data_IF_731661877480
#
_entry.id   IF_731661877480
#
_cell.length_a   1.000
_cell.length_b   1.000
_cell.length_c   1.000
_cell.angle_alpha   90.00
_cell.angle_beta   90.00
_cell.angle_gamma   90.00
#
_symmetry.space_group_name_H-M   'P 1'
#
loop_
_entity.id
_entity.type
_entity.pdbx_description
1 polymer ?
#
# COMPACT_ATOMS: atom_id res chain seq x y z
N UNK A 1 -7.64 -10.34 8.18
CA UNK A 1 -7.42 -8.94 7.66
C UNK A 1 -8.93 -8.20 6.94
N UNK A 2 -9.32 -9.00 6.30
CA UNK A 2 -10.87 -8.92 5.23
C UNK A 2 -11.84 -7.38 5.83
N UNK A 3 -11.92 -7.30 7.86
CA UNK A 3 -13.21 -6.91 8.03
C UNK A 3 -12.39 -5.41 8.59
N UNK A 4 -11.32 -5.00 8.59
CA UNK A 4 -10.79 -3.70 8.72
C UNK A 4 -11.22 -2.60 7.80
N UNK A 5 -11.65 -3.09 6.51
CA UNK A 5 -11.82 -2.31 5.45
C UNK A 5 -13.06 -1.81 5.12
N UNK A 6 -14.10 -1.67 6.21
CA UNK A 6 -15.27 -1.09 6.23
C UNK A 6 -16.15 -0.49 7.51
N UNK A 7 -14.97 0.07 8.54
CA UNK A 7 -15.32 0.91 9.40
C UNK A 7 -14.49 2.69 9.12
N UNK A 8 -15.19 3.11 8.80
CA UNK A 8 -14.68 4.97 8.90
C UNK A 8 -15.08 5.85 7.56
N UNK A 9 -14.89 5.19 6.12
CA UNK A 9 -14.62 5.99 4.95
C UNK A 9 -16.29 6.52 5.02
N UNK A 10 -17.26 6.15 5.64
CA UNK A 10 -19.09 6.28 5.52
C UNK A 10 -19.20 7.05 6.25
N UNK A 11 -18.39 7.69 7.66
CA UNK A 11 -18.80 8.87 8.54
C UNK A 11 -17.93 9.63 8.86
N UNK A 12 -16.19 9.35 8.71
CA UNK A 12 -15.45 10.52 9.19
C UNK A 12 -15.25 11.23 7.70
N UNK A 13 -14.95 10.96 6.54
CA UNK A 13 -15.34 11.48 5.33
C UNK A 13 -16.66 12.02 4.69
N UNK A 14 -17.74 12.00 5.20
CA UNK A 14 -18.99 12.45 4.90
C UNK A 14 -19.14 13.56 6.17
N UNK A 15 -18.55 13.52 7.28
CA UNK A 15 -18.94 14.95 8.11
C UNK A 15 -18.04 15.87 7.60
N UNK A 16 -16.87 15.91 6.14
CA UNK A 16 -15.69 16.64 5.89
C UNK A 16 -16.55 17.77 4.49
N UNK A 17 -15.97 18.93 5.35
CA UNK A 17 -16.58 20.01 3.99
C UNK A 17 -14.93 20.93 3.61
N UNK A 18 -14.79 21.68 2.60
CA UNK A 18 -14.00 22.22 1.80
C UNK A 18 -14.37 23.77 1.98
N UNK A 19 -13.44 24.15 2.89
CA UNK A 19 -13.66 25.93 2.68
C UNK A 19 -13.19 26.54 1.27
N UNK A 20 -13.80 27.89 1.17
CA UNK A 20 -13.42 28.46 0.10
C UNK A 20 -12.17 28.44 -0.56
N UNK A 21 -10.89 28.15 0.17
CA UNK A 21 -9.69 28.00 -0.66
C UNK A 21 -9.18 26.77 -0.91
N UNK A 22 -10.40 25.17 -0.92
CA UNK A 22 -10.06 24.33 -1.21
C UNK A 22 -9.29 23.49 -0.30
N UNK A 23 -9.77 23.73 0.69
CA UNK A 23 -9.01 23.36 2.33
C UNK A 23 -9.82 22.61 3.13
N UNK A 24 -9.91 21.17 3.48
CA UNK A 24 -10.87 20.84 4.13
C UNK A 24 -10.79 20.47 6.00
N UNK A 25 -11.89 20.68 6.16
CA UNK A 25 -12.07 20.85 7.54
C UNK A 25 -13.14 19.92 8.37
N UNK A 26 -13.45 19.63 9.51
CA UNK A 26 -13.99 19.11 10.14
C UNK A 26 -15.08 19.83 11.52
N UNK A 27 -16.49 19.82 11.74
CA UNK A 27 -16.81 20.63 12.91
C UNK A 27 -16.53 19.76 14.47
N UNK A 28 -16.00 19.82 15.43
CA UNK A 28 -15.91 18.98 16.88
C UNK A 28 -17.36 18.65 17.24
N UNK A 29 -18.21 19.57 17.06
CA UNK A 29 -19.66 18.48 17.02
C UNK A 29 -19.97 17.76 16.56
N UNK A 30 -19.64 17.84 15.32
CA UNK A 30 -19.81 16.88 14.32
C UNK A 30 -19.02 15.54 14.28
N UNK A 31 -18.16 15.69 14.80
CA UNK A 31 -17.19 14.51 14.57
C UNK A 31 -16.91 14.33 16.74
N UNK A 32 -18.14 14.61 17.56
CA UNK A 32 -18.31 14.15 19.10
C UNK A 32 -19.30 12.55 18.49
N UNK A 33 -20.36 12.81 17.68
CA UNK A 33 -21.25 11.85 17.66
C UNK A 33 -20.35 10.76 17.29
N UNK A 34 -19.47 11.30 15.86
CA UNK A 34 -18.82 9.80 15.22
C UNK A 34 -17.81 8.98 16.10
N UNK A 35 -17.31 9.65 16.99
CA UNK A 35 -16.52 9.01 17.88
C UNK A 35 -17.18 8.86 19.03
N UNK A 36 -18.41 8.33 19.15
CA UNK A 36 -19.44 7.85 20.03
C UNK A 36 -19.62 8.71 21.82
N UNK A 37 -19.47 10.20 21.27
CA UNK A 37 -19.57 10.80 22.60
C UNK A 37 -20.87 11.53 22.75
N UNK A 38 -21.95 10.97 23.84
CA UNK A 38 -23.38 10.96 23.55
C UNK A 38 -23.04 13.01 24.60
N UNK A 39 -22.37 13.24 24.86
CA UNK A 39 -22.27 14.55 26.01
C UNK A 39 -21.12 15.28 25.45
N UNK A 40 -21.45 16.35 25.08
CA UNK A 40 -20.45 17.67 24.63
C UNK A 40 -19.17 17.54 25.72
N UNK A 41 -19.72 17.86 26.62
CA UNK A 41 -18.83 18.22 28.10
C UNK A 41 -17.64 17.04 28.31
N UNK A 42 -18.14 16.18 28.00
CA UNK A 42 -16.80 14.62 27.66
C UNK A 42 -16.19 14.76 26.37
N UNK A 43 -16.51 15.19 25.47
CA UNK A 43 -15.70 15.43 24.23
C UNK A 43 -15.13 16.69 24.30
N UNK A 44 -15.04 17.80 24.74
CA UNK A 44 -14.59 18.85 25.19
C UNK A 44 -12.92 18.61 25.97
N UNK A 45 -13.40 18.00 27.06
CA UNK A 45 -12.00 17.30 27.57
C UNK A 45 -10.93 16.60 26.51
N UNK A 46 -11.75 15.77 25.19
CA UNK A 46 -10.58 15.16 24.93
C UNK A 46 -9.91 16.47 23.85
N UNK A 47 -10.84 17.23 23.31
CA UNK A 47 -10.38 18.52 22.42
C UNK A 47 -9.76 18.91 23.11
N UNK A 48 -9.39 19.55 24.05
CA UNK A 48 -8.62 20.44 25.09
C UNK A 48 -7.28 19.61 24.99
N UNK A 49 -7.23 17.93 25.52
CA UNK A 49 -6.37 17.20 25.20
C UNK A 49 -5.42 17.64 24.42
N UNK A 50 -6.45 17.48 23.17
CA UNK A 50 -5.90 17.04 21.90
C UNK A 50 -5.16 18.69 21.61
N UNK A 51 -5.56 19.98 21.70
CA UNK A 51 -4.80 20.90 21.48
C UNK A 51 -3.68 20.84 22.63
N UNK A 52 -3.68 20.49 23.41
CA UNK A 52 -2.50 20.80 24.66
C UNK A 52 -0.97 19.76 23.95
N UNK A 53 -1.21 18.64 23.17
CA UNK A 53 -1.12 17.72 22.37
C UNK A 53 0.11 18.45 21.13
N UNK A 54 -0.98 18.79 20.44
CA UNK A 54 -0.71 20.00 19.58
C UNK A 54 0.63 20.73 19.93
N UNK A 55 0.43 21.88 20.85
CA UNK A 55 1.22 22.84 21.47
C UNK A 55 2.24 22.19 21.84
N UNK A 56 2.25 20.83 22.59
CA UNK A 56 3.37 20.24 23.20
C UNK A 56 4.17 19.72 22.03
N UNK A 57 4.15 19.50 20.79
CA UNK A 57 4.38 19.26 19.47
C UNK A 57 5.18 20.40 18.82
N UNK A 58 5.24 21.64 19.62
CA UNK A 58 5.66 22.52 18.80
C UNK A 58 5.21 23.29 17.76
N UNK A 59 3.40 22.65 17.54
CA UNK A 59 2.58 23.24 16.56
C UNK A 59 1.55 24.06 16.71
N UNK A 60 1.84 24.96 15.99
CA UNK A 60 0.45 26.23 16.31
C UNK A 60 -1.02 25.62 16.29
N UNK A 61 -1.75 25.89 17.76
CA UNK A 61 -2.99 24.97 17.63
C UNK A 61 -3.84 25.73 17.08
N UNK A 62 -3.97 27.05 16.55
CA UNK A 62 -4.77 28.06 16.13
C UNK A 62 -4.51 27.70 14.28
N UNK A 63 -3.56 26.66 13.69
CA UNK A 63 -3.55 26.40 12.25
C UNK A 63 -4.57 25.05 12.21
N UNK A 64 -4.79 24.25 13.55
CA UNK A 64 -5.74 22.99 13.52
C UNK A 64 -6.59 23.32 14.43
N UNK A 65 -7.15 23.56 15.20
CA UNK A 65 -8.33 24.20 16.06
C UNK A 65 -8.48 25.84 15.95
N UNK A 66 -9.78 26.06 15.16
CA UNK A 66 -10.30 27.37 14.76
C UNK A 66 -11.73 27.41 15.69
N UNK A 67 -11.78 27.90 16.54
CA UNK A 67 -12.84 28.64 16.98
C UNK A 67 -13.52 29.28 16.72
N UNK A 68 -14.93 28.73 16.37
CA UNK A 68 -16.08 29.22 15.38
C UNK A 68 -17.59 29.23 16.50
N UNK A 69 -18.28 30.37 15.53
CA UNK A 69 -19.68 30.32 15.76
C UNK A 69 -20.88 29.66 15.20
N UNK A 70 -21.45 28.53 15.38
CA UNK A 70 -22.50 28.43 15.16
C UNK A 70 -23.71 28.83 15.19
N UNK A 71 -24.68 28.84 14.35
CA UNK A 71 -26.09 28.91 14.57
C UNK A 71 -26.93 27.57 14.37
N UNK A 72 -27.44 27.49 15.31
CA UNK A 72 -28.32 25.88 15.38
C UNK A 72 -29.73 26.61 15.73
N UNK A 73 -30.45 25.56 14.92
CA UNK A 73 -31.92 25.62 15.23
C UNK A 73 -32.37 25.03 16.37
N UNK A 74 -33.58 25.33 17.28
CA UNK A 74 -34.05 24.97 18.77
C UNK A 74 -35.85 24.96 17.97
N UNK A 75 -36.35 24.31 19.19
CA UNK A 75 -37.79 23.80 18.97
C UNK A 75 -38.20 25.31 18.23
N UNK A 76 -39.46 25.09 17.69
CA UNK A 76 -40.24 26.61 16.93
C UNK A 76 -39.63 27.25 16.32
N UNK A 77 -38.70 27.05 15.87
CA UNK A 77 -37.80 27.83 15.06
C UNK A 77 -37.14 29.10 15.58
N UNK A 78 -36.62 29.04 16.32
CA UNK A 78 -35.81 30.21 17.29
C UNK A 78 -34.28 29.45 16.77
N UNK A 79 -33.56 30.60 16.57
CA UNK A 79 -31.69 29.90 16.51
C UNK A 79 -31.09 30.77 17.61
N UNK A 80 -30.12 30.21 18.00
CA UNK A 80 -29.13 29.99 18.85
C UNK A 80 -27.68 29.88 18.40
N UNK A 81 -26.64 30.60 19.17
CA UNK A 81 -25.40 30.85 18.77
C UNK A 81 -24.78 29.52 19.48
N UNK A 82 -24.03 29.08 19.17
CA UNK A 82 -22.93 28.04 20.05
C UNK A 82 -21.59 28.02 19.86
N UNK A 83 -20.79 28.03 20.70
CA UNK A 83 -19.30 27.99 20.29
C UNK A 83 -18.72 26.48 19.51
N UNK A 84 -18.19 26.31 18.64
CA UNK A 84 -17.71 25.21 17.86
C UNK A 84 -16.23 25.22 17.44
N UNK A 85 -15.39 24.07 16.71
CA UNK A 85 -14.08 24.93 16.36
C UNK A 85 -14.26 24.13 15.35
N UNK A 86 -13.70 24.48 14.10
CA UNK A 86 -12.82 23.70 12.89
C UNK A 86 -11.90 22.95 13.26
N UNK A 87 -12.22 21.84 12.84
CA UNK A 87 -10.63 21.16 12.67
C UNK A 87 -10.13 20.98 11.65
N UNK A 88 -8.58 21.05 11.51
CA UNK A 88 -7.93 20.23 10.26
C UNK A 88 -8.05 18.59 10.42
N UNK A 89 -7.94 18.17 9.35
CA UNK A 89 -7.53 16.46 9.35
C UNK A 89 -6.63 16.09 10.78
N UNK A 90 -5.20 16.55 10.92
CA UNK A 90 -4.71 16.86 11.63
C UNK A 90 -4.94 16.94 13.31
N UNK A 91 -5.95 17.78 13.50
CA UNK A 91 -6.11 17.69 14.42
C UNK A 91 -7.65 17.01 14.56
N UNK A 92 -8.58 16.19 14.01
CA UNK A 92 -9.23 15.32 14.11
C UNK A 92 -7.89 13.56 14.42
N UNK A 93 -6.79 13.80 13.69
CA UNK A 93 -6.02 12.28 14.42
C UNK A 93 -5.76 12.79 15.86
N UNK A 94 -5.20 13.99 16.35
CA UNK A 94 -4.49 14.06 17.42
C UNK A 94 -6.31 13.86 18.66
N UNK A 95 -7.03 14.05 18.28
CA UNK A 95 -8.63 13.87 18.84
C UNK A 95 -8.59 12.85 19.04
N UNK A 96 -8.40 11.70 18.03
CA UNK A 96 -8.65 10.19 17.96
C UNK A 96 -7.82 9.56 18.95
N UNK A 97 -6.53 9.93 18.82
CA UNK A 97 -5.08 9.35 20.00
C UNK A 97 -5.49 9.86 21.23
N UNK A 98 -6.07 10.75 21.57
CA UNK A 98 -6.42 11.40 22.99
C UNK A 98 -7.79 10.82 23.43
N UNK A 99 -8.38 10.47 22.77
CA UNK A 99 -10.00 9.96 23.09
C UNK A 99 -9.84 8.44 23.99
N UNK A 100 -10.92 8.19 24.33
CA UNK A 100 -11.34 6.89 25.48
C UNK A 100 -11.34 5.56 24.47
N UNK A 101 -10.20 5.05 24.41
CA UNK A 101 -10.18 3.87 24.06
C UNK A 101 -10.92 2.81 24.24
N UNK A 102 -12.04 2.71 25.65
CA UNK A 102 -13.14 1.97 25.76
C UNK A 102 -13.96 2.20 24.52
N UNK A 103 -14.37 3.14 23.62
CA UNK A 103 -15.09 3.50 22.66
C UNK A 103 -14.98 2.25 21.49
N UNK A 104 -15.41 1.88 20.98
CA UNK A 104 -14.51 0.66 19.78
C UNK A 104 -14.42 1.54 18.46
N UNK A 105 -14.54 2.62 18.05
CA UNK A 105 -14.32 3.43 17.14
C UNK A 105 -13.03 3.80 17.53
N UNK A 106 -12.92 4.70 18.70
CA UNK A 106 -11.67 4.96 18.99
C UNK A 106 -10.42 3.90 18.84
N UNK A 107 -10.80 3.12 19.49
CA UNK A 107 -9.62 1.62 19.78
C UNK A 107 -9.05 1.28 18.09
N UNK A 108 -10.33 1.28 17.30
CA UNK A 108 -9.87 1.03 16.01
C UNK A 108 -9.14 1.71 15.20
N UNK A 109 -9.40 3.55 15.25
CA UNK A 109 -8.93 4.60 14.90
C UNK A 109 -7.16 4.54 15.60
N UNK A 110 -6.61 3.65 16.81
CA UNK A 110 -5.97 3.65 17.39
C UNK A 110 -4.83 2.85 16.94
N UNK A 111 -5.46 1.70 16.61
CA UNK A 111 -5.20 0.37 15.47
C UNK A 111 -4.53 0.74 14.49
N UNK A 112 -5.31 1.30 13.37
CA UNK A 112 -5.28 2.23 12.28
C UNK A 112 -3.88 2.73 12.21
N UNK A 113 -3.76 4.03 12.95
CA UNK A 113 -2.49 4.63 13.50
C UNK A 113 -1.11 3.80 13.53
N UNK A 114 -1.35 2.83 14.43
CA UNK A 114 0.05 1.47 14.96
C UNK A 114 0.01 1.56 13.28
N UNK A 115 -0.56 0.71 12.65
CA UNK A 115 -0.53 0.01 11.38
C UNK A 115 0.01 0.81 10.42
N UNK A 116 -0.57 1.87 10.01
CA UNK A 116 -0.18 2.96 9.13
C UNK A 116 0.87 3.16 9.49
N UNK A 117 1.37 3.70 10.58
CA UNK A 117 2.67 4.35 10.85
C UNK A 117 3.67 3.34 10.84
N UNK A 118 3.78 2.04 10.87
CA UNK A 118 4.51 0.79 10.61
C UNK A 118 4.55 0.50 9.08
N UNK A 119 3.75 0.84 8.62
CA UNK A 119 3.58 0.42 7.11
C UNK A 119 4.25 1.68 6.70
N UNK A 120 4.46 3.19 6.27
CA UNK A 120 5.61 3.81 6.74
C UNK A 120 6.70 4.04 6.88
N UNK A 121 7.12 2.98 8.01
CA UNK A 121 8.33 3.48 8.33
C UNK A 121 8.95 2.19 7.40
N UNK A 122 8.80 1.46 7.12
CA UNK A 122 9.15 -0.25 6.29
C UNK A 122 9.23 0.22 5.33
N UNK A 123 8.33 1.39 4.86
CA UNK A 123 8.98 1.77 3.30
C UNK A 123 9.74 2.51 2.80
N UNK A 124 10.01 3.91 4.72
CA UNK A 124 10.87 4.55 4.22
C UNK A 124 12.16 3.53 4.46
N UNK A 125 12.29 2.15 5.10
CA UNK A 125 13.27 1.56 5.56
C UNK A 125 13.62 0.98 4.28
N UNK A 126 13.01 0.38 3.25
CA UNK A 126 13.03 -0.09 1.97
C UNK A 126 13.45 1.01 1.52
N UNK A 127 13.45 2.37 0.99
CA UNK A 127 13.72 3.38 0.74
C UNK A 127 15.47 3.62 0.65
N UNK A 128 15.74 3.19 1.72
CA UNK A 128 17.26 3.41 2.50
C UNK A 128 17.79 2.26 2.32
N UNK A 129 17.70 1.05 1.56
CA UNK A 129 18.09 0.17 1.55
C UNK A 129 18.99 0.55 0.37
N UNK A 130 19.95 -0.04 0.05
CA UNK A 130 20.94 -0.43 -0.95
C UNK A 130 20.29 -1.45 -1.77
N UNK A 131 20.78 -1.06 -3.27
CA UNK A 131 20.53 -1.85 -4.42
C UNK A 131 20.49 -3.56 -4.27
N UNK A 132 21.49 -4.09 -3.81
CA UNK A 132 21.75 -5.20 -3.46
C UNK A 132 20.52 -5.70 -1.99
N UNK A 133 20.15 -4.79 -1.20
CA UNK A 133 19.29 -5.72 -0.24
C UNK A 133 17.59 -5.49 -0.61
N UNK A 134 17.99 -3.87 -1.66
CA UNK A 134 15.75 -4.30 -2.09
C UNK A 134 15.74 -5.46 -2.92
N UNK A 135 17.21 -5.95 -4.39
CA UNK A 135 16.83 -7.00 -4.69
C UNK A 135 16.76 -8.35 -3.85
N UNK A 136 17.36 -8.24 -2.67
CA UNK A 136 16.99 -9.72 -1.88
C UNK A 136 15.22 -9.58 -1.40
N UNK A 137 15.12 -8.60 -1.09
CA UNK A 137 13.63 -8.04 -0.79
C UNK A 137 12.97 -8.43 -1.80
N UNK A 138 12.90 -7.93 -2.96
CA UNK A 138 12.00 -8.15 -4.25
C UNK A 138 12.29 -9.37 -4.12
N UNK A 139 13.12 -10.07 -4.09
CA UNK A 139 13.13 -11.62 -4.80
C UNK A 139 12.81 -12.15 -3.85
N UNK A 140 12.26 -12.42 -2.71
CA UNK A 140 11.32 -12.97 -1.44
C UNK A 140 10.25 -12.53 -1.85
N UNK A 141 9.91 -11.66 -2.22
CA UNK A 141 8.73 -11.19 -2.35
C UNK A 141 7.95 -12.11 -3.63
N UNK A 142 8.43 -11.96 -4.44
CA UNK A 142 8.87 -12.78 -5.65
C UNK A 142 8.09 -14.36 -5.70
N UNK A 143 9.34 -14.94 -4.55
CA UNK A 143 9.03 -16.01 -4.41
C UNK A 143 7.63 -16.39 -3.64
N UNK A 144 7.25 -15.76 -2.56
CA UNK A 144 5.82 -15.64 -2.58
C UNK A 144 4.84 -15.78 -3.59
N UNK A 145 4.65 -14.51 -4.02
CA UNK A 145 3.52 -14.03 -4.77
C UNK A 145 3.48 -15.26 -6.06
N UNK A 146 5.11 -15.93 -6.47
CA UNK A 146 4.82 -17.02 -7.62
C UNK A 146 3.96 -18.34 -7.19
N UNK A 147 4.01 -18.59 -5.34
CA UNK A 147 3.15 -19.68 -5.19
C UNK A 147 1.48 -19.11 -5.35
N UNK A 148 1.04 -17.90 -5.00
CA UNK A 148 0.17 -17.57 -5.35
C UNK A 148 -0.67 -18.01 -6.88
N UNK A 149 0.26 -17.16 -7.74
CA UNK A 149 0.30 -16.95 -9.30
C UNK A 149 -0.08 -18.68 -9.55
N UNK A 150 1.05 -19.28 -9.25
CA UNK A 150 1.09 -21.04 -9.18
C UNK A 150 -0.37 -21.81 -9.49
N UNK A 151 -0.71 -21.18 -8.14
CA UNK A 151 -2.31 -21.47 -7.68
C UNK A 151 -3.31 -21.19 -8.58
N UNK A 152 -3.26 -19.82 -9.16
CA UNK A 152 -4.40 -19.45 -9.60
C UNK A 152 -4.29 -20.04 -11.31
N UNK A 153 -3.09 -20.10 -11.60
CA UNK A 153 -2.47 -21.00 -13.09
C UNK A 153 -3.59 -22.07 -12.97
N UNK A 154 -3.15 -23.12 -11.76
CA UNK A 154 -3.75 -24.54 -11.70
C UNK A 154 -5.34 -23.81 -11.49
N UNK A 155 -5.89 -23.17 -11.27
CA UNK A 155 -7.40 -23.00 -10.82
C UNK A 155 -7.79 -23.24 -12.10
N UNK A 156 -7.30 -22.37 -13.30
CA UNK A 156 -7.56 -21.95 -14.70
C UNK A 156 -7.13 -22.84 -15.85
N UNK A 157 -6.60 -23.87 -15.15
CA UNK A 157 -6.25 -25.76 -15.80
C UNK A 157 -4.73 -25.33 -16.39
N UNK A 158 -4.00 -25.01 -16.02
CA UNK A 158 -2.04 -25.09 -15.96
C UNK A 158 -1.91 -26.14 -14.65
N UNK A 159 -1.67 -27.35 -15.10
CA UNK A 159 -1.51 -28.46 -14.53
C UNK A 159 -0.10 -29.64 -14.70
N UNK A 160 0.52 -29.50 -16.03
CA UNK A 160 1.92 -30.24 -16.13
C UNK A 160 2.78 -29.24 -16.21
N UNK A 161 4.25 -29.43 -15.98
CA UNK A 161 5.32 -28.36 -15.40
C UNK A 161 5.93 -28.24 -16.66
N UNK A 162 5.31 -28.88 -17.96
CA UNK A 162 5.41 -28.09 -19.40
C UNK A 162 4.57 -27.23 -19.68
N UNK A 163 3.59 -27.09 -19.33
CA UNK A 163 2.29 -25.81 -19.29
C UNK A 163 2.92 -24.65 -18.14
N UNK A 164 3.14 -24.53 -16.93
CA UNK A 164 3.47 -23.63 -16.52
C UNK A 164 4.54 -23.02 -17.01
N UNK A 165 5.98 -24.20 -17.59
CA UNK A 165 6.97 -23.23 -18.30
C UNK A 165 6.50 -22.17 -19.55
N UNK A 166 5.24 -22.96 -20.32
CA UNK A 166 4.73 -22.29 -21.48
C UNK A 166 4.16 -20.94 -20.70
N UNK A 167 3.25 -20.64 -19.56
CA UNK A 167 2.74 -20.06 -19.19
C UNK A 167 3.58 -18.59 -18.26
N UNK A 168 4.58 -19.27 -17.45
CA UNK A 168 5.67 -18.13 -16.98
C UNK A 168 6.14 -17.62 -18.41
N UNK A 169 6.80 -18.67 -19.67
CA UNK A 169 7.50 -17.70 -20.85
C UNK A 169 6.30 -16.82 -21.57
N UNK A 170 4.83 -17.04 -21.26
CA UNK A 170 4.37 -16.23 -21.98
C UNK A 170 4.19 -14.76 -21.37
N UNK A 171 4.13 -14.74 -19.85
CA UNK A 171 4.74 -13.31 -19.39
C UNK A 171 5.84 -12.77 -19.38
N UNK A 172 7.06 -13.74 -19.91
CA UNK A 172 8.02 -12.72 -19.99
C UNK A 172 7.80 -12.38 -21.32
N UNK A 173 7.56 -12.90 -22.18
CA UNK A 173 7.08 -12.56 -23.77
C UNK A 173 6.47 -11.36 -23.43
N UNK A 174 5.48 -11.24 -22.73
CA UNK A 174 4.57 -9.75 -22.74
C UNK A 174 5.34 -8.58 -21.87
N UNK A 175 6.20 -8.58 -21.26
CA UNK A 175 6.98 -7.92 -20.59
C UNK A 175 8.49 -7.38 -21.06
N UNK A 176 9.00 -8.03 -21.93
CA UNK A 176 9.97 -8.13 -22.81
C UNK A 176 10.40 -7.76 -24.27
N UNK A 177 8.82 -7.78 -24.79
CA UNK A 177 9.06 -6.99 -26.21
C UNK A 177 8.91 -8.07 -27.17
N UNK A 178 8.50 -9.65 -26.66
CA UNK A 178 8.38 -10.65 -27.43
C UNK A 178 9.67 -11.97 -26.79
N UNK A 179 10.43 -11.33 -26.56
CA UNK A 179 11.49 -12.00 -25.64
C UNK A 179 11.31 -13.21 -24.63
N UNK A 180 11.42 -14.51 -25.25
CA UNK A 180 11.21 -15.52 -23.82
C UNK A 180 12.35 -15.45 -23.15
N UNK A 181 11.99 -16.36 -22.37
CA UNK A 181 13.35 -16.69 -20.96
C UNK A 181 14.45 -17.32 -21.78
N UNK A 182 14.74 -18.28 -23.20
CA UNK A 182 16.07 -17.99 -23.85
C UNK A 182 16.70 -17.08 -24.22
N UNK A 183 15.69 -16.25 -24.80
CA UNK A 183 16.25 -14.57 -25.74
C UNK A 183 16.96 -13.56 -24.66
N UNK A 184 16.01 -13.92 -23.77
CA UNK A 184 16.29 -13.34 -22.35
C UNK A 184 17.91 -13.71 -21.53
N UNK A 185 17.85 -15.02 -21.41
CA UNK A 185 19.40 -15.19 -21.41
C UNK A 185 20.75 -14.80 -21.68
N UNK A 186 20.11 -14.86 -23.25
CA UNK A 186 21.37 -15.04 -24.29
C UNK A 186 21.69 -12.94 -24.12
N UNK A 187 20.48 -11.92 -23.82
CA UNK A 187 20.48 -10.91 -24.21
C UNK A 187 21.16 -10.53 -22.77
N UNK A 188 21.24 -11.36 -21.74
CA UNK A 188 21.39 -10.73 -20.91
C UNK A 188 23.28 -11.40 -20.23
N UNK A 189 23.85 -12.07 -21.30
CA UNK A 189 24.83 -12.48 -21.62
C UNK A 189 25.32 -13.55 -20.12
N UNK A 190 24.16 -14.33 -19.63
CA UNK A 190 23.63 -15.10 -18.55
C UNK A 190 23.92 -16.88 -19.52
N UNK A 191 24.97 -17.14 -18.34
CA UNK A 191 25.49 -19.09 -18.45
C UNK A 191 23.74 -19.82 -18.33
N UNK A 192 24.03 -20.82 -18.67
CA UNK A 192 22.63 -21.93 -19.08
C UNK A 192 22.05 -22.41 -17.78
N UNK A 193 23.29 -21.83 -16.58
CA UNK A 193 22.92 -22.71 -14.96
C UNK A 193 22.29 -21.64 -14.37
N UNK A 194 22.51 -20.11 -14.69
CA UNK A 194 22.09 -19.24 -13.75
C UNK A 194 20.48 -18.89 -14.39
N UNK A 195 19.96 -18.32 -12.72
CA UNK A 195 18.48 -18.32 -13.18
C UNK A 195 18.11 -16.59 -13.25
N UNK A 196 17.68 -16.44 -14.29
CA UNK A 196 17.28 -14.83 -14.89
C UNK A 196 16.93 -13.65 -13.79
N UNK A 197 15.74 -14.44 -12.94
CA UNK A 197 15.74 -13.78 -11.57
C UNK A 197 16.43 -13.37 -10.42
N UNK A 198 17.55 -14.19 -10.84
CA UNK A 198 18.69 -13.60 -9.41
C UNK A 198 19.78 -12.98 -10.31
N UNK A 199 20.34 -12.98 -11.31
CA UNK A 199 20.64 -11.40 -12.14
C UNK A 199 19.82 -10.43 -12.32
N UNK A 200 18.64 -10.50 -11.86
CA UNK A 200 18.16 -9.00 -12.19
C UNK A 200 18.33 -7.80 -11.45
N UNK A 201 18.56 -6.15 -11.37
CA UNK A 201 18.33 -5.66 -10.53
C UNK A 201 16.65 -4.85 -9.68
N UNK A 202 17.12 -3.99 -8.88
CA UNK A 202 15.65 -4.18 -7.98
C UNK A 202 14.78 -3.46 -9.01
N UNK A 203 14.97 -2.40 -9.50
CA UNK A 203 13.64 -2.06 -10.57
C UNK A 203 13.01 -3.11 -11.78
N UNK A 204 14.23 -3.95 -12.26
CA UNK A 204 13.28 -4.89 -13.35
C UNK A 204 12.61 -6.16 -12.31
N UNK A 205 13.21 -6.68 -11.12
CA UNK A 205 12.42 -7.10 -10.48
C UNK A 205 11.14 -6.85 -9.72
N UNK A 206 10.91 -5.68 -9.70
CA UNK A 206 9.82 -4.80 -9.13
C UNK A 206 8.69 -5.17 -10.42
N UNK A 207 9.45 -5.08 -12.05
CA UNK A 207 8.29 -5.34 -12.91
C UNK A 207 7.70 -6.73 -12.95
N UNK A 208 8.61 -7.53 -12.87
CA UNK A 208 8.38 -9.16 -12.81
C UNK A 208 7.57 -9.23 -11.79
N UNK A 209 7.60 -8.87 -11.03
CA UNK A 209 6.26 -8.74 -9.46
C UNK A 209 5.39 -8.44 -9.67
N UNK A 210 5.77 -6.97 -10.20
CA UNK A 210 3.78 -6.38 -10.83
C UNK A 210 3.41 -6.72 -11.46
N UNK A 211 3.77 -7.40 -12.95
CA UNK A 211 3.31 -8.42 -13.73
C UNK A 211 2.80 -9.99 -12.95
N UNK A 212 3.42 -10.36 -12.26
CA UNK A 212 3.02 -11.61 -11.65
C UNK A 212 1.94 -11.64 -10.62
N UNK A 213 1.86 -10.59 -9.81
CA UNK A 213 0.93 -10.16 -9.14
C UNK A 213 -0.81 -10.02 -9.78
N UNK A 214 -0.45 -9.14 -10.76
CA UNK A 214 -1.35 -8.85 -11.60
C UNK A 214 -1.90 -9.53 -12.32
N UNK A 215 -1.16 -10.30 -12.73
CA UNK A 215 -1.32 -11.62 -13.76
C UNK A 215 -2.58 -12.33 -12.70
N UNK A 216 -1.95 -12.91 -11.36
CA UNK A 216 -2.42 -13.65 -10.35
C UNK A 216 -4.50 -13.26 -9.99
N UNK A 217 -4.22 -11.66 -9.68
CA UNK A 217 -5.48 -11.27 -9.28
C UNK A 217 -6.06 -11.20 -10.38
N UNK A 218 -6.10 -11.21 -11.67
CA UNK A 218 -6.83 -11.27 -13.36
C UNK A 218 -7.21 -12.16 -13.52
N UNK A 219 -6.32 -13.39 -13.59
CA UNK A 219 -7.04 -14.52 -13.26
C UNK A 219 -8.33 -15.34 -12.16
N UNK A 220 -7.76 -14.51 -10.93
CA UNK A 220 -9.20 -14.69 -9.97
C UNK A 220 -9.91 -14.13 -10.21
N UNK A 221 -9.86 -12.73 -10.68
CA UNK A 221 -11.09 -11.67 -10.30
C UNK A 221 -12.07 -12.12 -11.55
N UNK A 222 -11.13 -12.60 -13.06
CA UNK A 222 -12.13 -12.83 -14.10
C UNK A 222 -12.17 -14.36 -13.98
N UNK A 223 -12.20 -14.85 -13.57
CA UNK A 223 -12.38 -16.71 -13.54
C UNK A 223 -11.83 -17.31 -14.48
N UNK A 224 -10.97 -16.93 -15.06
CA UNK A 224 -10.02 -17.20 -16.32
C UNK A 224 -9.80 -18.96 -16.06
N UNK A 225 -10.27 -19.53 -17.61
CA UNK A 225 -10.58 -21.11 -17.82
C UNK A 225 -10.24 -20.98 -19.06
N UNK A 226 -9.19 -22.36 -18.55
CA UNK A 226 -8.21 -22.76 -20.24
C UNK A 226 -7.06 -22.20 -20.45
N UNK A 227 -6.06 -23.19 -20.44
CA UNK A 227 -4.43 -23.19 -20.81
C UNK A 227 -4.09 -21.78 -21.58
N UNK A 228 -5.06 -21.87 -22.91
CA UNK A 228 -4.73 -20.61 -23.60
C UNK A 228 -5.10 -19.46 -22.92
N UNK A 229 -6.12 -18.99 -22.32
CA UNK A 229 -6.94 -18.36 -21.76
C UNK A 229 -5.61 -17.14 -21.25
N UNK A 230 -5.65 -18.62 -19.91
CA UNK A 230 -4.29 -18.25 -18.55
C UNK A 230 -3.69 -17.45 -19.51
N UNK A 231 -2.26 -17.84 -20.27
CA UNK A 231 -1.60 -17.91 -20.97
C UNK A 231 -1.49 -16.21 -21.42
N UNK A 232 -2.35 -16.20 -22.49
CA UNK A 232 -3.36 -14.91 -22.71
C UNK A 232 -3.17 -13.93 -21.92
N UNK A 233 -3.98 -14.15 -20.89
CA UNK A 233 -3.93 -12.96 -20.05
C UNK A 233 -2.46 -12.87 -19.18
N UNK A 234 -1.69 -13.66 -18.99
CA UNK A 234 -0.22 -13.22 -18.40
C UNK A 234 0.53 -12.81 -19.39
N UNK A 235 0.60 -12.84 -20.76
CA UNK A 235 1.13 -12.57 -22.04
C UNK A 235 0.29 -11.01 -22.18
N UNK A 236 -0.99 -10.72 -21.80
CA UNK A 236 -1.72 -9.25 -22.12
C UNK A 236 -0.97 -8.58 -20.96
N UNK A 237 -1.24 -9.14 -19.52
CA UNK A 237 -0.75 -7.90 -18.26
C UNK A 237 0.70 -7.96 -18.65
N UNK A 238 1.67 -8.58 -18.76
CA UNK A 238 3.30 -8.49 -19.08
C UNK A 238 3.21 -7.09 -19.89
N UNK A 239 2.47 -7.14 -21.26
CA UNK A 239 2.30 -6.09 -21.97
C UNK A 239 1.80 -5.06 -21.71
N UNK A 240 0.55 -4.55 -20.74
CA UNK A 240 0.67 -3.84 -19.94
C UNK A 240 1.71 -2.81 -19.41
N UNK A 241 2.28 -3.66 -18.52
CA UNK A 241 3.68 -3.22 -17.91
C UNK A 241 4.23 -2.97 -18.73
N UNK A 242 4.60 -3.61 -19.66
CA UNK A 242 5.88 -3.13 -20.32
C UNK A 242 5.25 -1.58 -20.95
N UNK A 243 4.22 -1.35 -21.74
CA UNK A 243 3.53 0.03 -22.02
C UNK A 243 3.46 1.01 -20.91
N UNK A 244 3.02 0.80 -19.76
CA UNK A 244 3.32 1.42 -18.78
C UNK A 244 4.51 2.52 -18.50
N UNK A 245 5.76 1.34 -18.66
CA UNK A 245 6.65 1.49 -18.63
C UNK A 245 7.93 2.89 -19.57
N UNK A 246 7.11 2.10 -20.79
CA UNK A 246 7.40 3.02 -22.06
C UNK A 246 6.52 4.61 -21.56
N UNK A 247 5.45 4.40 -21.23
CA UNK A 247 4.66 5.85 -21.32
C UNK A 247 4.75 6.63 -20.36
N UNK A 248 6.19 6.11 -19.27
CA UNK A 248 6.43 7.26 -18.41
C UNK A 248 7.89 7.20 -18.63
N UNK A 249 8.52 7.29 -19.92
CA UNK A 249 9.81 7.13 -20.33
C UNK A 249 10.73 6.48 -20.14
N UNK A 250 10.59 5.11 -19.16
CA UNK A 250 11.39 4.36 -18.50
C UNK A 250 11.90 3.93 -19.55
N UNK A 251 13.26 3.13 -18.82
CA UNK A 251 13.83 2.49 -19.13
C UNK A 251 13.63 0.86 -19.56
N UNK A 252 13.57 0.53 -20.79
CA UNK A 252 13.00 -1.30 -21.12
C UNK A 252 13.55 -1.88 -19.81
N UNK A 253 12.76 -3.42 -19.77
CA UNK A 253 13.44 -4.57 -18.72
C UNK A 253 14.63 -5.19 -19.58
N UNK A 254 14.67 -5.24 -20.74
CA UNK A 254 15.75 -6.14 -20.76
C UNK A 254 16.74 -5.09 -21.20
N UNK A 255 16.92 -4.02 -21.41
CA UNK A 255 17.95 -3.20 -21.24
C UNK A 255 18.51 -2.52 -19.89
N UNK A 256 17.88 -2.76 -18.57
CA UNK A 256 18.62 -2.38 -17.78
C UNK A 256 19.20 -3.21 -17.16
N UNK A 257 20.42 -3.08 -16.04
CA UNK A 257 21.59 -3.53 -15.82
C UNK A 257 21.62 -4.73 -15.29
N UNK A 258 22.41 -5.78 -15.86
CA UNK A 258 22.71 -7.50 -15.53
C UNK A 258 23.95 -7.62 -14.33
N UNK A 259 23.38 -7.43 -13.25
CA UNK A 259 24.17 -7.54 -12.14
C UNK A 259 25.29 -8.74 -11.70
N UNK A 260 26.49 -8.77 -11.78
CA UNK A 260 27.49 -9.88 -11.74
C UNK A 260 27.51 -10.39 -10.68
N UNK A 261 27.26 -10.48 -9.71
CA UNK A 261 26.40 -11.27 -8.58
C UNK A 261 25.05 -11.54 -8.45
N UNK A 262 25.04 -12.71 -8.35
CA UNK A 262 23.62 -13.47 -8.09
C UNK A 262 23.02 -13.22 -6.87
N UNK A 263 21.92 -12.89 -6.57
CA UNK A 263 21.15 -13.23 -5.30
C UNK A 263 20.97 -13.94 -4.46
N UNK A 264 21.44 -15.31 -5.03
CA UNK A 264 21.70 -16.26 -4.37
C UNK A 264 23.40 -15.98 -3.47
N UNK A 265 24.29 -15.75 -4.09
CA UNK A 265 25.49 -15.44 -3.60
C UNK A 265 25.58 -14.17 -2.54
N UNK A 266 24.65 -12.98 -3.01
CA UNK A 266 23.77 -11.94 -1.64
C UNK A 266 23.46 -12.22 -0.44
N UNK A 267 23.08 -13.81 -0.70
CA UNK A 267 21.87 -14.03 0.41
C UNK A 267 23.02 -14.81 1.43
N UNK A 268 24.07 -15.55 1.06
CA UNK A 268 25.08 -16.37 1.52
C UNK A 268 25.85 -15.24 2.68
N UNK A 269 26.41 -14.18 1.54
CA UNK A 269 27.02 -13.17 2.54
C UNK A 269 26.28 -12.35 3.77
N UNK A 270 25.06 -11.81 3.30
CA UNK A 270 24.29 -11.01 4.35
C UNK A 270 23.27 -11.90 4.56
N UNK A 271 23.21 -12.62 5.29
CA UNK A 271 22.00 -13.51 6.09
C UNK A 271 21.21 -12.66 7.24
N UNK A 272 21.89 -12.09 7.57
CA UNK A 272 21.87 -11.47 9.00
C UNK A 272 21.28 -9.83 8.92
N UNK A 273 21.46 -9.18 7.46
CA UNK A 273 20.91 -7.71 7.62
C UNK A 273 19.26 -7.75 7.26
N UNK A 274 18.97 -8.92 6.80
CA UNK A 274 17.87 -8.79 6.46
C UNK A 274 16.59 -9.73 7.44
N UNK A 275 17.12 -10.84 8.07
CA UNK A 275 16.71 -10.88 9.15
C UNK A 275 16.44 -10.04 10.20
N UNK A 276 17.53 -9.32 10.68
CA UNK A 276 17.23 -8.46 11.63
C UNK A 276 16.37 -7.19 10.85
N UNK A 277 16.14 -6.54 9.97
CA UNK A 277 14.80 -5.52 9.47
C UNK A 277 13.63 -6.43 9.09
N UNK A 278 13.19 -7.37 8.76
CA UNK A 278 12.58 -7.97 8.42
C UNK A 278 11.41 -8.87 9.53
N UNK A 279 12.48 -9.07 10.58
CA UNK A 279 12.06 -9.83 12.02
C UNK A 279 11.54 -8.92 12.72
N UNK A 280 12.18 -7.92 13.41
CA UNK A 280 12.07 -6.23 13.86
C UNK A 280 10.28 -6.21 13.22
N UNK A 281 9.71 -6.49 12.37
CA UNK A 281 8.45 -6.34 12.09
C UNK A 281 7.28 -6.83 12.21
N UNK A 282 7.41 -8.29 13.25
CA UNK A 282 6.43 -8.77 13.36
C UNK A 282 6.08 -9.28 15.30
N UNK A 283 6.61 -7.79 16.01
CA UNK A 283 6.41 -7.85 17.21
C UNK A 283 5.71 -6.73 17.82
#
# INVERSE_FOLDING_TARGET
MSDIQKYSDKTFEEIKYINEYGAEYWLARELAPVLEYARWENFYKVLEKAKEACENSNINVDDHFRDVTKMIELAKGAKRAIEDTELSRYACYLIVQNADPRKRVVALGQTYFAVQTRRQELQDDFNKLDENAKRLAIRDEIREHNKSLAEAAQMAGIETSQEYAVFQNKGYQGLYGGLGVNELHKRKGLKKSQKILDHMGSTELAANLFRATQTDEKIRREKVKGKENANQTHFIVGKTVRDTIKKLDGTMPEDLPTPDESIKQLSKKEPKRIAGKMRQSEK
#
